data_IF_761418383722
#
_entry.id   IF_761418383722
#
_cell.length_a   1.000
_cell.length_b   1.000
_cell.length_c   1.000
_cell.angle_alpha   90.00
_cell.angle_beta   90.00
_cell.angle_gamma   90.00
#
_symmetry.space_group_name_H-M   'P 1'
#
loop_
_entity.id
_entity.type
_entity.pdbx_description
1 polymer ?
#
# COMPACT_ATOMS: atom_id res chain seq x y z
N UNK A 1 19.29 -10.91 5.73
CA UNK A 1 18.96 -12.11 4.91
C UNK A 1 20.06 -12.07 3.93
N UNK A 2 20.49 -12.81 3.48
CA UNK A 2 21.65 -12.70 2.14
C UNK A 2 20.64 -13.20 1.12
N UNK A 3 20.14 -12.37 0.36
CA UNK A 3 19.54 -12.31 -0.91
C UNK A 3 20.14 -13.10 -2.09
N UNK A 4 21.13 -13.71 -1.76
CA UNK A 4 22.09 -14.48 -2.77
C UNK A 4 21.18 -15.79 -2.66
N UNK A 5 20.27 -16.23 -2.07
CA UNK A 5 19.74 -17.53 -1.83
C UNK A 5 18.06 -17.63 -2.10
N UNK A 6 17.92 -16.22 -3.52
CA UNK A 6 16.59 -16.34 -3.60
C UNK A 6 16.46 -17.57 -4.46
N UNK A 7 15.57 -18.14 -4.66
CA UNK A 7 15.43 -19.00 -6.16
C UNK A 7 14.99 -18.14 -7.09
N UNK A 8 15.44 -18.70 -8.47
CA UNK A 8 16.19 -18.71 -9.60
C UNK A 8 14.87 -17.82 -10.29
N UNK A 9 13.62 -18.75 -10.09
CA UNK A 9 12.80 -17.99 -10.92
C UNK A 9 11.77 -17.14 -9.99
N UNK A 10 11.95 -16.74 -8.96
CA UNK A 10 11.88 -15.42 -8.04
C UNK A 10 12.44 -14.39 -8.76
N UNK A 11 13.96 -14.53 -8.96
CA UNK A 11 14.52 -13.40 -9.57
C UNK A 11 13.99 -12.54 -10.42
N UNK A 12 13.21 -13.66 -11.52
CA UNK A 12 12.48 -12.76 -12.52
C UNK A 12 11.82 -11.60 -12.53
N UNK A 13 11.09 -11.44 -11.00
CA UNK A 13 10.22 -10.54 -10.51
C UNK A 13 11.13 -9.32 -9.63
N UNK A 14 12.45 -9.22 -9.50
CA UNK A 14 13.07 -7.82 -8.53
C UNK A 14 13.68 -7.39 -9.51
N UNK A 15 13.56 -5.79 -9.79
CA UNK A 15 13.86 -5.06 -10.51
C UNK A 15 15.07 -4.56 -9.80
N UNK A 16 15.19 -3.06 -10.33
CA UNK A 16 16.51 -1.79 -9.80
C UNK A 16 15.65 -1.19 -9.36
N UNK A 17 15.24 -0.57 -8.07
CA UNK A 17 14.75 0.73 -7.23
C UNK A 17 14.80 1.52 -8.33
N UNK A 18 15.89 1.97 -9.38
CA UNK A 18 15.74 3.22 -9.96
C UNK A 18 15.68 4.10 -8.76
N UNK A 19 16.11 4.68 -8.11
CA UNK A 19 15.71 5.63 -6.94
C UNK A 19 15.82 6.90 -7.78
N UNK A 20 16.51 7.50 -8.33
CA UNK A 20 16.95 8.79 -8.99
C UNK A 20 15.41 8.96 -10.30
N UNK A 21 14.87 8.19 -10.50
CA UNK A 21 13.43 8.47 -10.92
C UNK A 21 12.04 8.98 -10.15
N UNK A 22 12.44 8.92 -8.96
CA UNK A 22 11.27 9.66 -7.90
C UNK A 22 11.72 11.17 -8.06
N UNK A 23 11.17 12.33 -8.29
CA UNK A 23 10.92 13.56 -8.30
C UNK A 23 10.65 14.39 -7.14
N UNK A 24 11.26 15.55 -6.97
CA UNK A 24 10.90 16.53 -5.78
C UNK A 24 9.25 16.35 -5.61
N UNK A 25 8.66 15.72 -6.24
CA UNK A 25 7.07 15.81 -6.09
C UNK A 25 6.79 14.28 -5.19
N UNK A 26 7.38 13.19 -6.11
CA UNK A 26 6.96 11.99 -5.44
C UNK A 26 7.75 12.00 -3.60
N UNK A 27 9.01 12.80 -3.80
CA UNK A 27 9.53 13.37 -2.32
C UNK A 27 8.48 13.65 -1.34
N UNK A 28 7.76 14.51 -1.63
CA UNK A 28 7.25 15.32 -1.03
C UNK A 28 5.22 15.07 -0.87
N UNK A 29 5.06 13.94 -1.60
CA UNK A 29 3.88 13.23 -1.42
C UNK A 29 4.38 12.33 -0.55
N UNK A 30 5.09 11.26 -0.51
CA UNK A 30 5.44 11.41 0.66
C UNK A 30 5.75 11.38 1.92
N UNK A 31 6.45 12.52 2.19
CA UNK A 31 6.71 13.32 3.42
C UNK A 31 5.49 13.66 3.71
N UNK A 32 4.41 14.22 2.70
CA UNK A 32 3.35 14.68 3.50
C UNK A 32 2.42 13.86 4.13
N UNK A 33 2.06 12.19 3.61
CA UNK A 33 1.68 11.38 4.05
C UNK A 33 2.39 10.67 5.26
N UNK A 34 3.54 10.50 5.26
CA UNK A 34 4.55 10.65 6.85
C UNK A 34 4.09 11.30 7.84
N UNK A 35 4.41 12.66 7.54
CA UNK A 35 3.62 13.86 8.49
C UNK A 35 2.38 13.95 9.05
N UNK A 36 1.54 13.71 8.35
CA UNK A 36 -0.05 13.49 9.11
C UNK A 36 -0.50 12.19 9.71
N UNK A 37 0.15 10.85 8.66
CA UNK A 37 0.16 9.30 9.06
C UNK A 37 0.67 9.11 11.00
N UNK A 38 1.99 9.59 11.20
CA UNK A 38 2.58 8.94 12.24
C UNK A 38 2.20 9.72 13.42
N UNK A 39 1.65 11.24 13.63
CA UNK A 39 1.05 11.31 14.92
C UNK A 39 -0.39 10.69 15.41
N UNK A 40 -0.76 10.11 14.53
CA UNK A 40 -2.43 9.29 14.48
C UNK A 40 -1.46 7.91 14.90
N UNK A 41 -0.73 6.96 13.97
CA UNK A 41 -0.26 5.67 14.35
C UNK A 41 0.37 5.39 15.37
N UNK A 42 1.43 6.74 16.24
CA UNK A 42 1.64 7.02 17.32
C UNK A 42 1.05 6.24 18.86
N UNK A 43 -0.47 6.64 18.69
CA UNK A 43 -1.76 6.64 19.31
C UNK A 43 -2.59 4.96 19.34
N UNK A 44 -2.60 5.16 18.30
CA UNK A 44 -3.64 3.82 17.71
C UNK A 44 -2.85 3.06 16.85
N UNK A 45 -2.23 2.55 16.51
CA UNK A 45 -1.53 1.69 15.63
C UNK A 45 -0.79 0.77 17.47
N UNK A 46 -0.52 -0.57 16.74
CA UNK A 46 0.28 -1.64 17.57
C UNK A 46 1.41 -1.22 18.21
N UNK A 47 2.29 -1.20 19.22
CA UNK A 47 3.07 -0.37 19.73
C UNK A 47 4.67 -0.54 19.17
N UNK A 48 4.32 -2.11 18.69
CA UNK A 48 5.64 -2.14 17.33
C UNK A 48 5.95 -1.38 16.21
N UNK A 49 4.67 -0.54 15.66
CA UNK A 49 4.35 0.18 14.71
C UNK A 49 5.77 1.27 14.33
N UNK A 50 5.67 2.07 15.50
CA UNK A 50 6.21 3.68 15.64
C UNK A 50 8.14 3.34 15.52
N UNK A 51 8.55 2.42 16.59
CA UNK A 51 9.58 1.95 16.25
C UNK A 51 10.26 1.08 15.07
N UNK A 52 8.99 0.56 14.87
CA UNK A 52 9.20 -0.64 13.48
C UNK A 52 9.69 0.25 12.46
N UNK A 53 9.04 1.51 11.86
CA UNK A 53 9.71 2.72 10.61
C UNK A 53 10.87 2.38 10.99
N UNK A 54 11.68 2.87 12.43
CA UNK A 54 12.91 3.22 12.21
C UNK A 54 13.93 1.60 11.83
N UNK A 55 13.42 0.78 12.45
CA UNK A 55 14.31 -0.55 12.74
C UNK A 55 13.88 -1.42 11.32
N UNK A 56 13.17 -0.81 10.16
CA UNK A 56 12.98 -1.00 8.44
C UNK A 56 13.37 -0.31 8.00
N UNK A 57 14.19 0.58 8.15
CA UNK A 57 14.82 1.46 7.25
C UNK A 57 14.22 3.10 7.04
N UNK A 58 12.99 3.19 7.38
CA UNK A 58 11.76 3.86 7.04
C UNK A 58 12.03 4.94 7.66
N UNK A 59 12.01 6.50 6.11
CA UNK A 59 12.74 7.40 6.03
C UNK A 59 11.36 8.31 6.38
N UNK A 60 11.45 9.61 6.60
CA UNK A 60 10.43 10.44 7.17
C UNK A 60 10.05 11.58 6.10
N UNK A 61 11.10 12.06 5.39
CA UNK A 61 11.77 13.60 5.04
C UNK A 61 11.63 12.60 2.99
N UNK A 62 12.01 11.82 3.01
CA UNK A 62 12.12 11.02 1.34
C UNK A 62 11.60 9.80 1.54
N UNK A 63 10.75 9.29 0.10
CA UNK A 63 10.56 8.00 0.24
C UNK A 63 12.10 7.22 0.78
N UNK A 64 12.03 6.04 1.22
CA UNK A 64 13.32 5.38 1.47
C UNK A 64 13.95 4.32 0.39
N UNK A 65 15.31 3.71 0.99
CA UNK A 65 15.76 3.40 -0.41
C UNK A 65 15.56 1.59 0.33
N UNK A 66 15.24 1.29 -0.44
CA UNK A 66 14.89 -0.28 -0.59
C UNK A 66 16.22 -0.86 -0.14
N UNK A 67 17.47 -0.58 -0.53
CA UNK A 67 18.70 -0.84 -0.40
C UNK A 67 18.82 -1.43 1.49
N UNK A 68 18.24 0.12 1.78
CA UNK A 68 18.57 0.57 3.09
C UNK A 68 17.47 -0.65 3.86
N UNK A 69 16.55 -0.40 3.79
CA UNK A 69 15.68 -1.60 3.99
C UNK A 69 16.07 -2.61 4.33
N UNK A 70 16.30 -3.33 3.69
CA UNK A 70 17.00 -4.47 3.51
C UNK A 70 18.18 -4.63 3.94
N UNK A 71 18.90 -3.77 4.34
CA UNK A 71 20.17 -3.34 5.30
C UNK A 71 19.38 -3.49 6.46
N UNK A 72 18.59 -3.19 7.25
CA UNK A 72 18.23 -3.09 8.62
C UNK A 72 16.96 -4.20 8.80
N UNK A 73 16.19 -4.56 7.91
CA UNK A 73 15.35 -5.09 7.48
C UNK A 73 16.51 -7.03 8.05
N UNK A 74 17.39 -7.06 7.57
CA UNK A 74 18.22 -8.08 7.33
C UNK A 74 18.94 -8.40 8.93
N UNK A 75 18.88 -7.58 9.85
CA UNK A 75 19.33 -7.39 11.65
C UNK A 75 17.71 -8.34 12.16
N UNK A 76 16.94 -8.23 11.84
CA UNK A 76 15.52 -9.07 12.23
C UNK A 76 14.72 -10.29 11.09
N UNK A 77 16.22 -10.93 10.83
CA UNK A 77 15.78 -11.95 9.95
C UNK A 77 15.34 -11.77 8.62
N UNK A 78 14.54 -10.30 8.33
CA UNK A 78 13.89 -10.27 6.99
C UNK A 78 14.91 -9.71 5.85
N UNK A 79 14.20 -9.64 4.78
CA UNK A 79 14.64 -9.09 3.50
C UNK A 79 13.83 -8.00 3.02
N UNK A 80 14.31 -7.40 2.29
CA UNK A 80 13.36 -6.28 1.40
C UNK A 80 14.03 -6.05 -0.18
N UNK A 81 12.87 -6.74 -1.34
CA UNK A 81 13.40 -6.54 -2.74
C UNK A 81 12.36 -5.26 -3.82
N UNK A 82 13.02 -4.60 -4.25
CA UNK A 82 12.59 -3.97 -5.16
C UNK A 82 11.46 -4.67 -6.35
N UNK A 83 10.32 -4.79 -6.12
CA UNK A 83 9.38 -5.43 -7.05
C UNK A 83 8.68 -4.11 -8.22
N UNK A 84 7.80 -4.31 -9.45
CA UNK A 84 7.21 -3.40 -10.16
C UNK A 84 5.94 -3.93 -10.69
N UNK A 85 4.85 -3.20 -10.46
CA UNK A 85 3.21 -3.57 -10.52
C UNK A 85 2.76 -4.93 -9.72
N UNK A 86 2.00 -5.63 -10.09
CA UNK A 86 1.66 -6.80 -9.04
C UNK A 86 2.04 -8.33 -9.49
N UNK A 87 3.49 -8.74 -8.82
CA UNK A 87 3.80 -9.92 -8.94
C UNK A 87 2.69 -11.16 -8.73
N UNK A 88 2.74 -12.05 -9.10
CA UNK A 88 1.70 -13.47 -9.11
C UNK A 88 1.68 -13.30 -7.95
N UNK A 89 0.42 -14.18 -7.32
CA UNK A 89 0.16 -14.22 -6.17
C UNK A 89 1.00 -15.26 -5.15
N UNK A 90 0.91 -16.19 -6.11
CA UNK A 90 2.14 -17.17 -5.67
C UNK A 90 3.46 -17.02 -5.59
N UNK A 91 4.36 -16.28 -6.08
CA UNK A 91 5.54 -15.41 -6.10
C UNK A 91 5.31 -14.65 -4.63
N UNK A 92 4.64 -13.77 -4.90
CA UNK A 92 4.78 -13.34 -3.26
C UNK A 92 4.84 -13.71 -1.94
N UNK A 93 4.28 -14.53 -2.07
CA UNK A 93 3.46 -15.57 -0.84
C UNK A 93 5.38 -16.42 -0.37
N UNK A 94 5.85 -16.68 -1.79
CA UNK A 94 6.97 -17.75 -1.70
C UNK A 94 8.07 -16.81 -1.22
N UNK A 95 8.02 -15.14 -1.53
CA UNK A 95 9.08 -14.56 -0.99
C UNK A 95 8.38 -14.26 0.81
N UNK A 96 7.12 -14.20 1.19
CA UNK A 96 6.60 -14.09 2.43
C UNK A 96 7.18 -15.14 3.25
N UNK A 97 7.77 -16.59 2.87
CA UNK A 97 7.74 -17.60 3.35
C UNK A 97 9.26 -17.52 3.61
N UNK A 98 10.06 -17.10 2.63
CA UNK A 98 11.55 -17.07 2.65
C UNK A 98 11.65 -15.56 3.73
N UNK A 99 11.10 -15.11 4.33
CA UNK A 99 11.22 -13.75 4.85
C UNK A 99 11.58 -12.43 4.48
N UNK A 100 10.85 -12.84 2.98
CA UNK A 100 11.56 -11.36 2.10
C UNK A 100 9.90 -10.50 1.47
N UNK A 101 10.21 -9.28 2.04
CA UNK A 101 9.04 -8.30 1.65
C UNK A 101 9.45 -7.60 0.13
N UNK A 102 8.79 -8.41 -0.77
CA UNK A 102 8.78 -7.44 -1.99
C UNK A 102 7.69 -6.14 -2.14
N UNK A 103 8.95 -5.24 -2.37
CA UNK A 103 8.39 -3.83 -2.45
C UNK A 103 8.00 -3.08 -3.76
N UNK A 104 6.59 -2.70 -3.83
CA UNK A 104 6.10 -2.10 -4.82
C UNK A 104 7.18 -0.55 -5.28
N UNK A 105 7.99 -0.37 -6.59
CA UNK A 105 8.92 0.61 -6.64
C UNK A 105 8.41 1.95 -6.60
N UNK A 106 6.33 1.96 -6.89
CA UNK A 106 5.99 3.18 -7.61
C UNK A 106 5.47 4.16 -6.58
N UNK A 107 5.15 5.62 -7.16
CA UNK A 107 4.66 6.20 -6.02
C UNK A 107 3.65 6.72 -6.20
N UNK A 108 2.43 6.43 -5.54
CA UNK A 108 1.14 7.33 -5.59
C UNK A 108 1.38 8.75 -6.01
N UNK A 109 0.22 9.00 -6.82
CA UNK A 109 0.02 10.20 -7.53
C UNK A 109 -0.41 11.87 -6.14
N UNK A 110 -0.24 12.94 -6.17
CA UNK A 110 -0.65 13.71 -5.10
C UNK A 110 -2.39 13.75 -5.73
N UNK A 111 -2.94 13.79 -6.57
CA UNK A 111 -4.22 13.60 -6.88
C UNK A 111 -4.70 12.18 -6.27
N UNK A 112 -4.53 11.07 -6.24
CA UNK A 112 -4.84 10.03 -5.54
C UNK A 112 -3.67 9.45 -3.96
N UNK A 113 -4.07 10.64 -3.42
CA UNK A 113 -3.28 10.45 -1.82
C UNK A 113 -3.58 9.93 -0.92
N UNK A 114 -5.23 9.86 -0.60
CA UNK A 114 -5.54 9.15 0.48
C UNK A 114 -5.69 7.62 0.15
N UNK A 115 -5.85 7.01 -1.41
CA UNK A 115 -6.14 5.95 -1.65
C UNK A 115 -5.63 5.42 -3.06
N UNK A 116 -4.99 4.55 -2.86
CA UNK A 116 -5.05 3.78 -4.54
C UNK A 116 -5.17 2.34 -4.15
N UNK A 117 -5.60 1.84 -5.25
CA UNK A 117 -6.16 0.48 -5.69
C UNK A 117 -4.45 -0.37 -6.16
N UNK A 118 -3.95 -0.60 -6.35
CA UNK A 118 -2.69 -0.75 -6.36
C UNK A 118 -1.90 -0.76 -5.52
N UNK A 119 -1.23 -1.56 -5.17
CA UNK A 119 -0.06 -1.33 -3.86
C UNK A 119 1.58 -0.79 -4.66
N UNK A 120 1.55 0.52 -3.73
CA UNK A 120 2.84 1.27 -3.90
C UNK A 120 3.31 1.37 -2.71
N UNK A 121 4.84 1.95 -2.92
CA UNK A 121 5.94 1.90 -2.08
C UNK A 121 5.20 2.53 -0.91
N UNK A 122 4.55 3.30 -0.84
CA UNK A 122 3.51 3.70 0.83
C UNK A 122 3.10 2.35 1.44
N UNK A 123 2.64 1.67 0.82
CA UNK A 123 2.00 0.76 1.49
C UNK A 123 2.60 -0.52 1.44
N UNK A 124 3.32 -1.07 0.97
CA UNK A 124 4.79 -1.98 1.31
C UNK A 124 5.14 -1.51 2.44
N UNK A 125 6.16 -0.42 2.32
CA UNK A 125 7.43 -0.09 2.97
C UNK A 125 7.11 0.76 4.63
N UNK A 126 5.84 1.54 4.29
CA UNK A 126 5.04 2.08 5.54
C UNK A 126 4.03 1.54 6.30
N UNK A 127 3.18 0.35 5.23
CA UNK A 127 2.22 -0.16 6.29
C UNK A 127 2.62 -1.25 6.77
N UNK A 128 3.35 -2.46 5.60
CA UNK A 128 3.72 -3.69 6.03
C UNK A 128 4.93 -3.79 7.22
N UNK A 129 6.62 -3.35 6.41
CA UNK A 129 6.90 -3.20 6.62
C UNK A 129 7.44 -3.17 8.32
N UNK A 130 6.72 -2.07 9.11
CA UNK A 130 7.03 -1.87 10.55
C UNK A 130 6.01 -2.94 11.44
N UNK A 131 5.76 -3.40 11.83
CA UNK A 131 5.19 -4.64 11.96
C UNK A 131 6.05 -6.04 12.07
N UNK A 132 6.63 -6.38 11.04
CA UNK A 132 7.50 -7.35 11.33
C UNK A 132 8.64 -7.10 12.15
N UNK A 133 9.27 -5.95 12.81
CA UNK A 133 9.97 -6.32 14.17
C UNK A 133 9.19 -6.86 15.28
N UNK A 134 8.13 -7.35 15.52
CA UNK A 134 7.22 -8.45 16.64
C UNK A 134 7.59 -9.69 15.83
N UNK A 135 8.06 -10.61 16.62
CA UNK A 135 8.65 -11.65 16.36
C UNK A 135 7.54 -12.80 16.08
N UNK A 136 6.26 -12.80 16.76
CA UNK A 136 4.95 -13.40 16.61
C UNK A 136 4.71 -13.07 15.72
N UNK A 137 4.78 -11.55 14.62
CA UNK A 137 3.88 -11.42 13.58
C UNK A 137 4.79 -11.85 12.46
N UNK A 138 5.52 -11.81 12.27
CA UNK A 138 7.08 -11.80 11.42
C UNK A 138 7.18 -13.89 11.21
N UNK A 139 6.88 -14.41 12.51
CA UNK A 139 6.92 -15.41 12.32
C UNK A 139 5.46 -16.15 11.63
N UNK A 140 4.03 -15.56 12.08
CA UNK A 140 3.33 -15.88 11.56
C UNK A 140 3.23 -15.16 9.76
N UNK A 141 3.64 -14.55 9.07
CA UNK A 141 3.57 -14.34 7.84
C UNK A 141 4.42 -15.24 7.28
N UNK A 142 5.74 -15.37 8.23
CA UNK A 142 6.72 -16.49 6.91
C UNK A 142 5.60 -17.71 6.92
N UNK A 143 5.34 -18.12 8.21
CA UNK A 143 4.27 -19.17 7.95
C UNK A 143 3.20 -19.30 6.87
N UNK A 144 2.81 -18.10 7.33
CA UNK A 144 1.30 -17.63 6.10
C UNK A 144 1.74 -18.09 4.88
N UNK A 145 2.80 -17.54 4.68
CA UNK A 145 3.46 -17.79 2.92
C UNK A 145 3.97 -19.06 2.47
N UNK A 146 4.27 -19.56 3.70
CA UNK A 146 4.51 -21.60 3.63
C UNK A 146 3.52 -22.20 3.17
N UNK A 147 2.04 -21.80 3.92
CA UNK A 147 0.62 -22.60 3.82
C UNK A 147 0.36 -21.94 2.68
N UNK A 148 0.26 -21.07 2.16
CA UNK A 148 -0.69 -20.02 1.14
C UNK A 148 0.52 -20.26 -0.11
N UNK A 149 1.47 -20.79 -0.10
CA UNK A 149 2.28 -21.33 -1.31
C UNK A 149 2.07 -22.68 -1.70
N UNK A 150 0.96 -23.43 -1.03
CA UNK A 150 0.72 -24.65 -1.17
C UNK A 150 -0.85 -25.26 -1.77
N UNK A 151 -1.77 -23.81 -1.67
CA UNK A 151 -2.93 -23.62 -1.34
C UNK A 151 -3.49 -23.96 -2.63
N UNK A 152 -3.96 -24.80 -3.29
CA UNK A 152 -5.10 -24.93 -4.77
C UNK A 152 -6.12 -23.78 -5.00
N UNK A 153 -5.34 -23.22 -6.62
CA UNK A 153 -5.83 -22.20 -6.94
C UNK A 153 -6.74 -22.90 -8.12
N UNK A 154 -7.93 -22.07 -8.00
CA UNK A 154 -9.23 -22.29 -9.05
C UNK A 154 -8.80 -21.73 -10.32
N UNK A 155 -9.72 -21.94 -11.71
CA UNK A 155 -9.28 -21.25 -13.24
C UNK A 155 -9.93 -20.28 -12.94
N UNK A 156 -11.21 -19.85 -11.99
CA UNK A 156 -11.49 -18.18 -11.53
C UNK A 156 -10.71 -17.03 -10.88
N UNK A 157 -9.86 -18.10 -9.88
CA UNK A 157 -9.08 -17.20 -9.23
C UNK A 157 -7.83 -16.65 -10.40
N UNK A 158 -7.26 -17.31 -11.24
CA UNK A 158 -6.55 -16.92 -12.41
C UNK A 158 -7.06 -15.72 -13.18
N UNK A 159 -7.99 -16.31 -13.75
CA UNK A 159 -9.09 -15.30 -14.36
C UNK A 159 -9.06 -13.58 -13.77
N UNK A 160 -9.32 -13.90 -12.02
CA UNK A 160 -9.29 -12.53 -11.51
C UNK A 160 -8.21 -11.83 -11.09
N UNK A 161 -7.26 -12.59 -10.91
CA UNK A 161 -5.80 -12.37 -11.14
C UNK A 161 -5.32 -11.50 -12.10
N UNK A 162 -5.58 -11.75 -13.77
CA UNK A 162 -5.01 -11.64 -15.09
C UNK A 162 -6.05 -10.34 -14.87
N UNK A 163 -7.53 -10.10 -14.54
CA UNK A 163 -8.35 -8.75 -15.00
C UNK A 163 -7.73 -7.44 -13.82
N UNK A 164 -7.37 -8.18 -12.46
CA UNK A 164 -6.71 -7.38 -11.43
C UNK A 164 -5.44 -6.81 -12.29
N UNK A 165 -4.61 -7.32 -12.69
CA UNK A 165 -3.34 -7.00 -13.37
C UNK A 165 -3.38 -6.04 -14.33
N UNK A 166 -4.44 -6.71 -15.45
CA UNK A 166 -4.57 -5.60 -16.21
C UNK A 166 -4.99 -4.59 -15.99
N UNK A 167 -6.06 -4.07 -15.29
CA UNK A 167 -6.32 -3.00 -14.67
C UNK A 167 -5.59 -2.23 -14.00
N UNK A 168 -5.01 -2.68 -13.27
CA UNK A 168 -3.69 -1.83 -12.78
C UNK A 168 -2.85 -1.58 -13.76
N UNK A 169 -2.65 -2.31 -14.84
CA UNK A 169 -1.63 -1.88 -15.93
C UNK A 169 -1.81 -0.71 -16.48
N UNK A 170 -3.36 -0.80 -17.09
CA UNK A 170 -3.80 0.35 -17.39
C UNK A 170 -4.17 1.66 -17.02
N UNK A 171 -4.46 1.49 -15.09
CA UNK A 171 -4.68 2.74 -14.64
C UNK A 171 -3.13 3.55 -14.63
N UNK A 172 -2.15 2.82 -14.50
CA UNK A 172 -0.95 3.42 -14.48
C UNK A 172 -0.33 4.05 -15.76
N UNK A 173 -0.66 3.15 -16.95
CA UNK A 173 -0.50 3.63 -18.19
C UNK A 173 -0.97 5.15 -18.52
N UNK A 174 -0.09 6.15 -18.52
CA UNK A 174 -0.35 7.72 -18.40
C UNK A 174 -0.92 7.98 -20.13
N UNK A 175 -0.85 6.83 -21.10
CA UNK A 175 -1.31 6.91 -22.35
C UNK A 175 -2.50 6.37 -22.34
N UNK A 176 -3.37 5.57 -21.65
CA UNK A 176 -4.31 4.57 -21.48
C UNK A 176 -5.61 5.60 -21.50
N UNK A 177 -7.07 5.09 -22.12
CA UNK A 177 -8.14 6.20 -22.83
C UNK A 177 -9.04 5.83 -21.29
N UNK A 178 -9.66 6.73 -20.96
CA UNK A 178 -10.59 6.66 -20.13
C UNK A 178 -11.94 5.19 -20.26
N UNK A 179 -11.95 4.84 -21.72
CA UNK A 179 -12.38 3.71 -22.26
C UNK A 179 -12.04 2.33 -22.12
N UNK A 180 -10.64 2.68 -21.99
CA UNK A 180 -9.81 1.64 -21.72
C UNK A 180 -9.98 0.86 -20.02
N UNK A 181 -9.83 2.04 -19.29
CA UNK A 181 -10.37 1.84 -17.77
C UNK A 181 -11.61 0.74 -17.17
N UNK A 182 -12.75 1.69 -18.38
CA UNK A 182 -13.75 1.76 -18.57
C UNK A 182 -13.67 -0.27 -18.75
N UNK A 183 -13.61 -1.10 -19.52
CA UNK A 183 -13.40 -1.84 -20.17
C UNK A 183 -12.68 -3.06 -19.46
N UNK A 184 -11.69 -2.57 -18.64
CA UNK A 184 -11.04 -3.78 -17.60
C UNK A 184 -11.67 -3.16 -16.71
N UNK A 185 -12.43 -2.64 -16.26
CA UNK A 185 -13.09 -2.73 -14.59
C UNK A 185 -14.40 -3.59 -15.21
N UNK A 186 -15.00 -3.55 -16.32
CA UNK A 186 -16.11 -4.58 -16.40
C UNK A 186 -15.49 -5.89 -16.46
N UNK A 187 -14.35 -6.02 -16.87
CA UNK A 187 -13.98 -7.91 -17.19
C UNK A 187 -13.21 -8.10 -16.01
N UNK A 188 -12.88 -6.88 -14.94
CA UNK A 188 -12.60 -7.26 -13.33
C UNK A 188 -13.71 -7.86 -12.72
N UNK A 189 -15.02 -7.15 -13.12
CA UNK A 189 -16.57 -7.24 -12.30
C UNK A 189 -16.91 -8.97 -13.03
N UNK A 190 -16.82 -8.85 -14.26
CA UNK A 190 -17.32 -10.01 -15.10
C UNK A 190 -16.43 -11.65 -14.45
N UNK A 191 -15.00 -11.24 -14.40
CA UNK A 191 -14.21 -12.11 -13.31
C UNK A 191 -14.87 -12.66 -12.19
N UNK A 192 -14.99 -12.15 -11.18
CA UNK A 192 -15.58 -12.03 -10.15
C UNK A 192 -16.92 -12.62 -10.03
N UNK A 193 -17.96 -12.13 -10.99
CA UNK A 193 -19.23 -12.80 -11.06
C UNK A 193 -19.03 -14.30 -11.34
N UNK A 194 -18.02 -14.62 -11.78
CA UNK A 194 -17.69 -16.41 -12.16
C UNK A 194 -17.45 -17.31 -10.90
N UNK A 195 -17.08 -16.65 -10.59
CA UNK A 195 -16.34 -17.33 -9.17
C UNK A 195 -17.61 -17.81 -8.51
N UNK A 196 -18.25 -19.46 -8.09
CA UNK A 196 -19.10 -20.20 -7.70
C UNK A 196 -18.70 -20.70 -6.40
N UNK A 197 -17.69 -21.52 -5.94
CA UNK A 197 -17.09 -21.72 -4.89
C UNK A 197 -15.41 -21.22 -4.59
N UNK A 198 -15.53 -20.95 -3.00
CA UNK A 198 -14.02 -20.14 -2.89
C UNK A 198 -12.74 -21.36 -2.99
N UNK A 199 -11.88 -21.36 -3.69
CA UNK A 199 -11.24 -22.17 -3.68
C UNK A 199 -10.12 -21.77 -2.31
N UNK A 200 -9.63 -23.25 -1.91
CA UNK A 200 -8.03 -22.08 -0.46
C UNK A 200 -7.38 -21.43 -0.82
N UNK A 201 -7.35 -21.11 -1.81
CA UNK A 201 -6.51 -19.65 -2.31
C UNK A 201 -7.23 -18.45 -2.18
N UNK A 202 -8.50 -18.71 -2.38
CA UNK A 202 -9.39 -17.38 -1.96
C UNK A 202 -9.79 -17.33 -0.92
N UNK A 203 -10.13 -18.53 0.22
CA UNK A 203 -10.36 -18.57 1.43
C UNK A 203 -8.99 -17.93 2.51
N UNK A 204 -7.82 -18.22 2.15
CA UNK A 204 -6.61 -17.40 2.53
C UNK A 204 -6.45 -16.22 2.00
N UNK A 205 -7.02 -15.70 0.90
CA UNK A 205 -6.57 -14.22 0.74
C UNK A 205 -8.03 -13.62 1.34
N UNK A 206 -8.98 -14.40 1.71
CA UNK A 206 -9.99 -13.68 3.01
C UNK A 206 -9.33 -13.66 4.28
N UNK A 207 -8.41 -14.82 4.68
CA UNK A 207 -7.67 -14.42 6.21
C UNK A 207 -6.71 -12.87 5.90
N UNK A 208 -5.96 -13.24 4.65
CA UNK A 208 -4.94 -12.30 4.82
C UNK A 208 -5.26 -11.07 5.07
N UNK A 209 -6.95 -10.87 3.98
CA UNK A 209 -7.33 -9.86 3.89
C UNK A 209 -7.78 -9.00 5.69
N UNK A 210 -8.62 -9.64 6.16
CA UNK A 210 -8.99 -9.70 7.28
C UNK A 210 -8.05 -9.63 8.60
N UNK A 211 -6.93 -9.77 8.44
CA UNK A 211 -5.40 -10.01 9.20
C UNK A 211 -4.46 -9.11 8.48
N UNK A 212 -3.67 -9.75 7.74
CA UNK A 212 -2.32 -8.55 7.26
C UNK A 212 -2.48 -7.03 6.55
N UNK A 213 -3.97 -7.27 5.74
CA UNK A 213 -4.42 -5.80 5.76
C UNK A 213 -5.30 -4.59 6.26
N UNK A 214 -6.16 -5.49 6.43
CA UNK A 214 -6.98 -4.82 7.43
C UNK A 214 -7.24 -5.49 8.66
N UNK A 215 -6.59 -5.93 9.39
CA UNK A 215 -6.61 -6.49 10.85
C UNK A 215 -6.62 -5.28 12.18
N UNK A 216 -7.35 -5.65 13.31
CA UNK A 216 -6.69 -4.80 14.47
C UNK A 216 -6.52 -5.98 15.55
N UNK A 217 -5.95 -5.55 16.51
CA UNK A 217 -5.74 -6.17 17.54
C UNK A 217 -5.64 -5.58 19.13
N UNK A 218 -5.87 -6.40 19.82
CA UNK A 218 -6.21 -5.72 21.29
C UNK A 218 -7.87 -6.29 21.45
N UNK A 219 -8.15 -5.31 22.98
CA UNK A 219 -9.62 -5.19 23.45
C UNK A 219 -10.64 -4.89 22.23
N UNK A 220 -11.73 -5.58 21.89
CA UNK A 220 -12.39 -5.05 21.03
C UNK A 220 -12.93 -3.55 20.99
N UNK A 221 -13.15 -3.61 22.47
CA UNK A 221 -13.51 -1.93 22.28
C UNK A 221 -12.67 -0.48 22.35
N UNK A 222 -11.05 -0.95 22.42
CA UNK A 222 -10.02 -0.43 22.48
C UNK A 222 -8.92 -1.24 21.65
N UNK A 223 -9.28 -1.53 19.86
CA UNK A 223 -8.23 -1.81 19.35
C UNK A 223 -7.07 -1.29 18.83
N UNK A 224 -5.94 -2.21 18.58
CA UNK A 224 -4.85 -1.20 17.97
C UNK A 224 -4.99 -1.68 16.45
N UNK A 225 -4.49 -0.37 15.40
CA UNK A 225 -4.42 -0.80 14.05
C UNK A 225 -2.67 -1.67 13.89
N UNK A 226 -2.98 -2.69 12.92
CA UNK A 226 -1.52 -3.17 12.87
C UNK A 226 -1.87 -4.36 11.52
N UNK A 227 -3.20 -3.79 10.65
CA UNK A 227 -3.05 -4.32 8.92
C UNK A 227 -2.46 -3.01 8.54
N UNK A 228 -1.40 -3.31 7.29
CA UNK A 228 -1.03 -2.84 6.64
C UNK A 228 -1.86 -1.71 5.40
N UNK A 229 -2.68 -2.06 4.79
CA UNK A 229 -3.78 -1.51 4.31
C UNK A 229 -4.61 -0.31 5.25
N UNK A 230 -4.50 -0.62 6.36
CA UNK A 230 -5.23 0.27 7.46
C UNK A 230 -4.02 1.56 7.64
N UNK A 231 -2.80 0.65 8.22
CA UNK A 231 -1.72 1.79 8.22
C UNK A 231 -1.06 2.43 7.04
N UNK A 232 -1.26 2.37 5.98
CA UNK A 232 -0.90 3.34 4.60
C UNK A 232 -1.66 3.89 4.29
N UNK A 233 -3.17 4.33 4.63
CA UNK A 233 -4.59 4.61 4.26
C UNK A 233 -4.45 5.87 5.28
N UNK A 234 -4.72 6.85 4.20
CA UNK A 234 -4.89 8.48 5.48
C UNK A 234 -6.20 8.70 5.35
N UNK A 235 -6.95 8.28 4.64
CA UNK A 235 -8.75 8.00 5.26
C UNK A 235 -9.08 6.76 5.45
N UNK A 236 -8.61 5.95 5.41
CA UNK A 236 -9.65 4.44 5.99
C UNK A 236 -8.67 4.39 7.67
N UNK A 237 -7.82 4.50 8.06
CA UNK A 237 -6.85 4.79 9.13
C UNK A 237 -7.77 5.54 10.11
N UNK A 238 -8.20 6.50 10.08
CA UNK A 238 -9.49 7.25 10.84
C UNK A 238 -10.47 6.55 11.28
N UNK A 239 -11.32 6.38 10.35
CA UNK A 239 -12.71 5.34 10.11
C UNK A 239 -12.89 4.57 10.52
N UNK A 240 -11.99 3.64 10.32
CA UNK A 240 -11.42 2.23 10.81
C UNK A 240 -12.06 2.02 12.30
N UNK A 241 -11.28 2.84 13.04
CA UNK A 241 -11.57 3.04 15.06
C UNK A 241 -13.22 3.53 15.07
N UNK A 242 -13.88 4.10 14.35
CA UNK A 242 -15.41 4.84 14.69
C UNK A 242 -16.25 3.73 15.17
N UNK A 243 -17.42 4.19 15.30
CA UNK A 243 -18.29 3.25 15.92
C UNK A 243 -18.83 2.48 15.07
N UNK A 244 -19.15 3.46 13.58
CA UNK A 244 -19.95 2.88 12.22
C UNK A 244 -19.40 2.08 11.89
N UNK A 245 -18.12 1.39 12.19
CA UNK A 245 -17.32 0.38 11.30
C UNK A 245 -17.77 -0.80 12.81
N UNK A 246 -18.07 -2.07 12.61
CA UNK A 246 -18.11 -2.86 13.10
C UNK A 246 -17.28 -3.91 13.52
N UNK A 247 -16.73 -3.91 14.68
CA UNK A 247 -15.62 -4.64 15.11
C UNK A 247 -16.49 -6.28 15.78
N UNK A 248 -15.18 -6.85 14.96
CA UNK A 248 -15.64 -8.44 15.42
C UNK A 248 -14.57 -9.60 15.90
N UNK A 249 -14.86 -10.21 16.89
CA UNK A 249 -13.95 -11.09 17.11
C UNK A 249 -13.34 -12.03 16.35
N UNK A 250 -11.35 -12.02 16.14
CA UNK A 250 -11.32 -12.74 14.67
C UNK A 250 -11.13 -14.23 15.41
N UNK A 251 -11.80 -15.08 14.18
CA UNK A 251 -11.68 -16.32 14.21
C UNK A 251 -11.58 -17.19 12.74
N UNK A 252 -11.14 -18.26 12.93
CA UNK A 252 -11.47 -18.93 11.81
C UNK A 252 -12.66 -18.64 10.50
N UNK A 253 -14.05 -18.30 10.92
CA UNK A 253 -15.28 -17.55 10.14
C UNK A 253 -14.87 -16.22 9.37
N UNK A 254 -13.66 -15.52 9.53
CA UNK A 254 -13.29 -14.68 8.90
C UNK A 254 -13.57 -14.60 7.20
N UNK A 255 -12.68 -16.04 7.42
CA UNK A 255 -12.86 -16.76 5.63
C UNK A 255 -14.15 -16.64 4.94
N UNK A 256 -15.22 -16.76 5.54
CA UNK A 256 -16.55 -16.66 4.99
C UNK A 256 -16.82 -14.83 4.46
N UNK A 257 -16.30 -14.40 4.92
CA UNK A 257 -16.25 -12.53 4.74
C UNK A 257 -16.04 -12.41 3.36
N UNK A 258 -16.53 -11.86 2.45
CA UNK A 258 -15.79 -11.45 1.25
C UNK A 258 -15.73 -9.79 1.45
N UNK A 259 -14.83 -9.38 0.74
CA UNK A 259 -14.19 -7.83 0.94
C UNK A 259 -14.48 -7.37 -1.05
N UNK A 260 -14.57 -6.06 -0.59
CA UNK A 260 -14.53 -5.47 -1.35
C UNK A 260 -12.90 -4.58 -1.61
N UNK A 261 -12.33 -4.16 -2.48
CA UNK A 261 -10.91 -3.16 -2.47
C UNK A 261 -10.94 -2.23 -3.11
N UNK A 262 -12.43 -1.65 -3.40
CA UNK A 262 -12.36 -0.51 -3.83
C UNK A 262 -13.10 0.25 -3.06
N UNK A 263 -13.94 0.04 -1.50
CA UNK A 263 -14.47 0.45 -0.57
C UNK A 263 -13.92 0.70 0.18
N UNK A 264 -13.91 1.56 1.50
CA UNK A 264 -13.64 1.32 2.81
C UNK A 264 -14.58 0.24 3.44
N UNK A 265 -13.59 -0.60 4.39
CA UNK A 265 -14.27 -1.62 5.20
C UNK A 265 -15.44 -1.86 5.97
N UNK A 266 -16.45 -2.46 5.82
CA UNK A 266 -17.85 -2.01 6.85
C UNK A 266 -17.73 -2.53 8.19
N UNK A 267 -16.83 -3.48 7.94
CA UNK A 267 -16.26 -4.71 9.50
C UNK A 267 -14.83 -4.89 9.16
N UNK A 268 -14.42 -4.99 10.66
CA UNK A 268 -12.70 -5.44 10.73
C UNK A 268 -12.92 -6.28 11.95
N UNK A 269 -12.14 -7.27 11.84
CA UNK A 269 -11.74 -8.26 12.80
C UNK A 269 -10.83 -8.01 14.11
N UNK A 270 -10.79 -8.20 15.30
CA UNK A 270 -10.03 -7.99 16.18
C UNK A 270 -9.09 -9.13 16.82
N UNK A 271 -7.99 -9.92 16.43
CA UNK A 271 -7.24 -10.55 17.15
C UNK A 271 -6.68 -10.13 18.68
N UNK A 272 -6.65 -11.34 19.15
CA UNK A 272 -6.44 -10.66 20.66
C UNK A 272 -4.91 -10.93 20.76
N UNK A 273 -4.04 -10.95 20.09
CA UNK A 273 -2.94 -11.12 19.82
C UNK A 273 -1.99 -11.87 18.43
N UNK A 274 -1.12 -11.86 18.45
CA UNK A 274 -0.65 -12.26 17.02
C UNK A 274 -0.09 -13.58 16.93
N UNK A 275 0.08 -14.24 18.53
CA UNK A 275 -0.14 -16.20 18.16
C UNK A 275 -1.62 -16.03 17.86
N UNK A 276 -2.86 -15.67 17.74
CA UNK A 276 -4.09 -16.30 17.71
C UNK A 276 -3.87 -15.88 16.12
N UNK A 277 -3.22 -15.32 15.29
CA UNK A 277 -3.21 -15.29 14.06
C UNK A 277 -2.39 -16.63 13.88
N UNK A 278 -1.76 -17.25 14.32
CA UNK A 278 -1.11 -18.88 14.32
C UNK A 278 -1.98 -19.20 14.28
N UNK A 279 -2.75 -19.81 15.11
CA UNK A 279 -3.54 -20.56 16.13
C UNK A 279 -4.97 -20.80 14.68
N UNK A 280 -5.55 -19.38 14.58
CA UNK A 280 -6.32 -19.80 12.99
C UNK A 280 -5.22 -20.11 12.07
N UNK A 281 -4.88 -19.95 11.41
CA UNK A 281 -4.01 -20.25 10.48
C UNK A 281 -3.86 -21.68 10.14
N UNK A 282 -3.44 -22.27 11.78
CA UNK A 282 -3.04 -23.69 11.82
C UNK A 282 -4.38 -24.42 11.52
N UNK A 283 -5.48 -23.93 11.95
CA UNK A 283 -6.32 -24.21 11.85
C UNK A 283 -7.05 -24.81 10.60
N UNK A 284 -6.99 -23.27 9.66
CA UNK A 284 -7.17 -23.40 8.57
C UNK A 284 -6.29 -24.21 7.46
N UNK A 285 -5.15 -24.23 8.17
CA UNK A 285 -3.54 -25.97 7.48
C UNK A 285 -4.64 -27.20 7.40
N UNK A 286 -5.71 -27.39 8.80
CA UNK A 286 -5.68 -28.69 8.26
C UNK A 286 -6.85 -28.83 7.82
N UNK A 287 -7.84 -28.30 6.88
CA UNK A 287 -8.94 -28.52 5.88
C UNK A 287 -8.32 -28.52 5.16
N UNK A 288 -6.81 -28.15 4.65
CA UNK A 288 -6.32 -27.67 3.00
C UNK A 288 -6.18 -29.12 2.50
N UNK A 289 -6.34 -29.69 1.61
CA UNK A 289 -5.95 -30.37 0.48
C UNK A 289 -4.60 -31.29 0.20
N UNK A 290 -3.57 -30.86 0.70
CA UNK A 290 -2.74 -31.29 0.74
C UNK A 290 -2.33 -32.12 2.34
N UNK A 291 -3.17 -31.60 3.33
CA UNK A 291 -3.21 -32.65 4.79
C UNK A 291 -4.00 -33.67 4.55
N UNK A 292 -4.74 -33.74 4.16
CA UNK A 292 -5.85 -34.78 3.82
C UNK A 292 -5.28 -35.76 2.61
N UNK A 293 -4.71 -37.07 3.17
CA UNK A 293 -4.31 -37.92 2.62
C UNK A 293 -5.17 -38.85 1.07
N UNK A 294 -6.06 -37.96 1.17
CA UNK A 294 -6.48 -38.53 -0.57
C UNK A 294 -6.39 -37.49 -1.38
N UNK A 295 -5.02 -36.73 -1.59
CA UNK A 295 -5.02 -35.93 -2.68
C UNK A 295 -3.87 -36.93 -3.64
N UNK A 296 -4.10 -38.26 -3.41
CA UNK A 296 -3.14 -38.40 -4.72
C UNK A 296 -2.92 -38.34 -6.46
N UNK A 297 -4.03 -37.33 -5.96
CA UNK A 297 -4.17 -36.71 -7.56
C UNK A 297 -4.00 -34.95 -7.45
N UNK A 298 -3.02 -34.71 -7.15
CA UNK A 298 -3.30 -32.45 -7.12
C UNK A 298 -1.62 -32.41 -8.30
N UNK A 299 -1.74 -32.48 -9.47
CA UNK A 299 -0.94 -32.27 -10.36
C UNK A 299 -0.45 -30.99 -10.26
N UNK A 300 0.75 -30.36 -10.28
CA UNK A 300 1.00 -28.61 -10.42
C UNK A 300 0.58 -28.52 -12.01
N UNK A 301 -0.49 -27.54 -11.58
CA UNK A 301 -1.28 -27.53 -12.86
C UNK A 301 -1.03 -25.74 -12.19
N UNK A 302 -0.04 -24.42 -13.11
CA UNK A 302 0.49 -24.28 -13.89
C UNK A 302 1.57 -23.30 -13.52
N UNK A 303 3.06 -23.95 -13.90
CA UNK A 303 3.94 -22.80 -14.02
C UNK A 303 4.11 -22.73 -15.34
N UNK A 304 3.25 -22.34 -16.07
CA UNK A 304 3.67 -21.99 -17.30
C UNK A 304 4.30 -20.89 -17.32
N UNK A 305 5.19 -20.43 -18.02
CA UNK A 305 5.91 -19.06 -18.21
C UNK A 305 4.96 -18.00 -18.31
N UNK A 306 5.09 -17.43 -17.48
CA UNK A 306 4.00 -16.04 -17.31
C UNK A 306 5.39 -15.15 -18.12
N UNK A 307 4.66 -14.62 -19.19
CA UNK A 307 5.10 -13.54 -20.53
C UNK A 307 6.44 -12.78 -20.16
N UNK A 308 7.31 -12.91 -20.29
CA UNK A 308 8.35 -11.61 -20.41
C UNK A 308 7.79 -10.40 -19.55
N UNK A 309 7.93 -9.58 -19.05
CA UNK A 309 8.45 -8.67 -18.54
C UNK A 309 8.31 -7.61 -19.56
N UNK A 310 7.07 -7.25 -20.34
CA UNK A 310 7.17 -6.35 -21.24
C UNK A 310 7.85 -5.36 -20.33
N UNK A 311 8.99 -4.82 -20.73
CA UNK A 311 9.77 -3.15 -20.50
C UNK A 311 8.44 -1.85 -20.73
N UNK A 312 8.03 -1.51 -19.09
CA UNK A 312 7.27 -0.64 -18.87
C UNK A 312 8.16 0.16 -20.17
N UNK A 313 7.29 1.20 -20.87
CA UNK A 313 7.47 2.49 -21.64
C UNK A 313 8.12 3.37 -20.51
N UNK A 314 9.78 4.16 -21.27
CA UNK A 314 10.17 5.05 -20.92
C UNK A 314 9.46 6.07 -20.53
N UNK A 315 9.17 6.14 -19.37
CA UNK A 315 8.11 7.51 -18.76
C UNK A 315 8.36 8.29 -18.63
N UNK A 316 8.18 9.19 -20.28
CA UNK A 316 9.12 10.68 -20.51
C UNK A 316 7.82 11.43 -19.55
N UNK A 317 8.47 11.86 -18.92
CA UNK A 317 7.42 13.11 -17.75
C UNK A 317 6.99 14.29 -18.59
N UNK A 318 5.73 13.51 -18.56
CA UNK A 318 5.13 14.73 -19.39
C UNK A 318 4.69 16.07 -19.53
N UNK A 319 5.19 17.31 -20.25
CA UNK A 319 5.77 18.39 -20.13
C UNK A 319 5.36 19.08 -18.88
N UNK A 320 4.19 18.96 -18.73
CA UNK A 320 3.17 19.59 -17.17
C UNK A 320 3.65 19.07 -16.28
N UNK A 321 4.28 17.99 -16.08
CA UNK A 321 4.93 17.45 -14.93
C UNK A 321 6.34 17.85 -14.93
N UNK A 322 7.13 18.15 -16.12
CA UNK A 322 8.11 18.66 -16.03
C UNK A 322 8.58 20.58 -14.89
N UNK A 323 7.50 21.27 -15.68
CA UNK A 323 7.51 22.68 -15.49
C UNK A 323 6.98 22.52 -13.70
N UNK A 324 5.67 21.74 -13.13
CA UNK A 324 6.25 22.21 -11.86
C UNK A 324 6.78 21.76 -11.03
N UNK A 325 8.22 20.53 -11.35
CA UNK A 325 8.66 19.71 -11.11
C UNK A 325 9.56 20.99 -11.16
N UNK A 326 9.75 21.77 -11.74
CA UNK A 326 11.06 23.09 -12.07
C UNK A 326 10.49 24.18 -11.28
N UNK A 327 9.05 24.20 -10.59
CA UNK A 327 8.70 25.39 -9.66
C UNK A 327 8.96 25.16 -8.36
N UNK A 328 8.98 23.52 -8.14
CA UNK A 328 9.06 22.71 -6.53
C UNK A 328 10.52 23.20 -6.57
N UNK A 329 11.36 23.14 -7.38
CA UNK A 329 13.01 22.89 -7.21
C UNK A 329 13.30 24.49 -6.79
N UNK A 330 12.67 25.82 -8.13
CA UNK A 330 12.93 27.00 -7.75
C UNK A 330 13.03 27.18 -6.47
N UNK A 331 11.61 26.75 -5.62
CA UNK A 331 10.70 27.02 -4.11
C UNK A 331 11.88 27.02 -3.66
N UNK A 332 12.60 25.61 -3.48
CA UNK A 332 13.21 25.09 -2.72
C UNK A 332 14.94 25.50 -2.33
N UNK A 333 14.93 25.99 -3.48
CA UNK A 333 16.48 26.39 -3.90
C UNK A 333 16.42 27.89 -3.75
N UNK A 334 15.29 28.84 -3.25
CA UNK A 334 14.50 30.08 -2.82
C UNK A 334 15.42 30.83 -4.50
N UNK A 335 14.64 30.54 -5.54
CA UNK A 335 15.08 31.01 -6.92
C UNK A 335 14.05 31.66 -7.12
N UNK A 336 12.66 31.57 -6.78
CA UNK A 336 11.52 32.06 -6.61
C UNK A 336 10.92 33.12 -5.24
N UNK A 337 10.70 34.01 -5.21
CA UNK A 337 9.89 34.45 -4.35
C UNK A 337 8.53 33.99 -4.18
N UNK A 338 7.54 33.92 -2.51
CA UNK A 338 6.59 33.17 -2.47
C UNK A 338 5.45 34.07 -3.48
N UNK A 339 5.34 35.10 -3.67
CA UNK A 339 4.34 36.09 -3.95
C UNK A 339 4.25 35.59 -5.67
N UNK A 340 5.53 35.73 -6.18
CA UNK A 340 5.38 35.29 -8.18
C UNK A 340 5.27 33.79 -8.26
N UNK A 341 5.29 33.31 -6.95
CA UNK A 341 5.20 31.70 -7.34
C UNK A 341 3.94 31.06 -7.14
N UNK A 342 2.96 31.86 -6.37
CA UNK A 342 1.80 31.97 -5.96
C UNK A 342 1.06 32.39 -7.29
N UNK A 343 1.43 33.56 -7.80
CA UNK A 343 0.85 34.10 -9.02
C UNK A 343 0.85 33.28 -10.33
N UNK A 344 2.07 32.61 -10.46
CA UNK A 344 2.44 31.35 -11.17
C UNK A 344 1.44 30.60 -11.11
N UNK A 345 1.23 29.81 -9.81
CA UNK A 345 0.40 28.41 -9.80
C UNK A 345 -1.21 29.28 -10.09
N UNK A 346 -1.48 29.88 -10.13
CA UNK A 346 -3.05 30.49 -9.74
C UNK A 346 -2.87 30.83 -11.26
N UNK A 347 -2.04 30.80 -12.07
CA UNK A 347 -2.11 30.99 -13.53
C UNK A 347 -2.24 29.70 -14.54
N UNK A 348 -1.39 29.33 -13.90
CA UNK A 348 -0.91 27.82 -14.74
C UNK A 348 -0.93 26.38 -14.16
N UNK A 349 -1.30 27.06 -13.02
CA UNK A 349 -1.77 25.31 -11.61
C UNK A 349 -2.50 25.40 -11.08
N UNK A 350 -3.39 26.31 -11.29
CA UNK A 350 -5.03 26.24 -10.23
C UNK A 350 -5.04 25.30 -9.17
N UNK A 351 -5.00 24.03 -9.54
CA UNK A 351 -5.24 22.36 -8.96
C UNK A 351 -3.70 22.22 -8.12
N UNK A 352 -2.60 22.71 -7.97
CA UNK A 352 -1.16 22.27 -7.38
C UNK A 352 -1.63 22.74 -5.92
N UNK A 353 -2.22 22.15 -5.51
CA UNK A 353 -2.09 21.99 -3.66
C UNK A 353 -1.18 21.90 -2.80
N UNK A 354 -0.58 21.19 -3.40
CA UNK A 354 0.79 20.15 -2.47
C UNK A 354 1.84 21.37 -2.26
N UNK A 355 2.36 22.51 -3.84
CA UNK A 355 3.26 23.26 -3.69
C UNK A 355 2.63 24.75 -2.83
N UNK A 356 1.46 24.77 -3.00
CA UNK A 356 1.07 25.57 -2.49
C UNK A 356 0.78 25.40 -0.54
N UNK A 357 0.48 23.89 -0.02
CA UNK A 357 1.20 23.83 1.02
C UNK A 357 2.27 23.70 1.95
N UNK A 358 3.53 23.45 1.05
CA UNK A 358 4.52 23.23 1.39
C UNK A 358 4.88 25.62 1.66
N UNK A 359 4.48 25.96 0.43
CA UNK A 359 4.00 27.53 0.69
C UNK A 359 3.75 28.15 1.84
N UNK A 360 2.78 27.78 2.38
CA UNK A 360 1.89 27.77 3.58
C UNK A 360 2.68 27.39 4.84
N UNK A 361 3.28 26.15 4.54
CA UNK A 361 4.54 25.61 6.25
C UNK A 361 5.43 26.03 6.32
N UNK A 362 6.22 26.90 4.78
CA UNK A 362 7.25 27.82 5.93
C UNK A 362 6.97 29.29 5.69
N UNK A 363 6.32 29.70 5.62
CA UNK A 363 5.60 30.99 5.42
C UNK A 363 4.52 31.38 6.57
N UNK A 364 4.27 30.49 7.15
CA UNK A 364 2.73 30.83 8.18
C UNK A 364 2.60 31.87 9.07
N UNK A 365 4.03 31.99 9.39
CA UNK A 365 4.04 32.94 10.52
C UNK A 365 4.42 34.28 9.90
N UNK A 366 4.27 34.72 8.64
CA UNK A 366 4.27 36.19 7.93
C UNK A 366 2.67 36.96 7.81
N UNK A 367 2.85 37.71 8.40
CA UNK A 367 1.39 38.46 8.62
C UNK A 367 1.47 39.38 7.08
N UNK A 368 1.04 38.69 6.24
CA UNK A 368 0.83 39.33 5.16
C UNK A 368 -0.54 38.77 3.99
N UNK A 369 -1.52 39.49 3.69
CA UNK A 369 -2.95 38.96 2.89
C UNK A 369 -2.79 37.30 2.58
N UNK A 370 -1.52 37.94 1.58
CA UNK A 370 -1.20 36.13 0.52
C UNK A 370 -1.67 34.94 1.43
N UNK A 371 -0.46 34.98 2.34
CA UNK A 371 -0.88 33.88 3.50
C UNK A 371 -1.86 33.35 4.16
N UNK A 372 -2.43 34.39 4.85
CA UNK A 372 -4.20 34.30 4.90
C UNK A 372 -5.14 33.54 4.06
N UNK A 373 -5.12 34.28 2.45
CA UNK A 373 -5.37 33.68 1.49
C UNK A 373 -5.30 31.70 1.04
N UNK A 374 -3.93 31.98 0.97
CA UNK A 374 -3.46 30.48 0.64
C UNK A 374 -4.07 29.57 1.67
N UNK A 375 -4.10 29.91 2.87
CA UNK A 375 -4.32 28.82 4.13
C UNK A 375 -5.89 28.95 3.65
N UNK A 376 -6.93 29.97 3.21
CA UNK A 376 -8.40 29.79 3.31
C UNK A 376 -8.36 29.08 2.11
N UNK A 377 -7.33 29.07 0.98
CA UNK A 377 -7.43 27.89 -0.24
C UNK A 377 -7.31 26.49 0.30
N UNK A 378 -6.48 26.26 0.80
CA UNK A 378 -6.08 24.72 1.36
C UNK A 378 -7.42 24.29 2.27
N UNK A 379 -7.67 25.32 3.26
CA UNK A 379 -9.02 24.18 4.02
C UNK A 379 -10.09 24.28 3.15
N UNK A 380 -10.41 24.70 2.01
CA UNK A 380 -11.59 24.56 0.71
C UNK A 380 -11.09 24.17 -0.13
N UNK A 381 -10.13 23.13 -0.75
CA UNK A 381 -9.38 23.29 -1.71
C UNK A 381 -10.15 22.48 -2.92
N UNK A 382 -10.45 21.23 -2.37
CA UNK A 382 -11.40 19.91 -3.20
C UNK A 382 -12.94 19.74 -1.79
N UNK A 383 -13.76 20.22 -2.11
CA UNK A 383 -15.46 19.93 -1.48
C UNK A 383 -15.70 18.66 -2.01
N UNK A 384 -15.55 18.59 -3.56
CA UNK A 384 -16.29 17.10 -3.98
C UNK A 384 -15.21 16.17 -3.49
N UNK A 385 -13.84 16.44 -2.95
CA UNK A 385 -13.11 15.23 -2.65
C UNK A 385 -12.83 15.42 -0.84
N UNK A 386 -13.78 14.99 0.07
CA UNK A 386 -13.69 14.95 1.48
C UNK A 386 -12.68 14.55 1.94
N UNK A 387 -11.99 13.41 1.20
CA UNK A 387 -10.73 12.70 2.53
C UNK A 387 -9.62 13.49 1.74
N UNK A 388 -8.95 14.13 0.97
CA UNK A 388 -8.31 14.87 0.26
C UNK A 388 -8.29 16.39 1.29
N UNK A 389 -9.69 16.76 1.14
CA UNK A 389 -9.62 17.99 2.05
C UNK A 389 -9.17 17.51 3.37
N UNK A 390 -9.77 16.60 4.01
CA UNK A 390 -9.58 15.98 5.54
C UNK A 390 -8.03 16.10 5.95
N UNK A 391 -7.32 15.73 4.57
CA UNK A 391 -5.67 15.23 5.10
C UNK A 391 -5.54 16.60 4.87
N UNK A 392 -5.54 17.60 4.20
CA UNK A 392 -4.91 18.71 3.80
C UNK A 392 -5.57 19.47 5.49
N UNK A 393 -6.42 19.49 5.87
CA UNK A 393 -7.08 20.32 6.83
C UNK A 393 -6.57 19.40 8.34
N UNK A 394 -5.79 18.09 8.45
CA UNK A 394 -5.03 17.31 8.77
C UNK A 394 -3.87 17.72 9.10
N UNK A 395 -3.20 17.85 7.86
CA UNK A 395 -1.61 18.65 7.91
C UNK A 395 -1.68 20.02 8.70
N UNK A 396 -2.73 21.36 7.94
CA UNK A 396 -3.03 22.40 8.68
C UNK A 396 -3.01 22.20 10.35
N UNK A 397 -3.25 21.83 10.74
CA UNK A 397 -3.72 21.15 12.31
C UNK A 397 -1.95 20.78 12.76
N UNK A 398 -1.26 20.35 12.46
CA UNK A 398 0.24 19.88 12.75
C UNK A 398 1.13 20.79 12.35
N UNK A 399 1.31 22.68 11.48
CA UNK A 399 1.47 23.42 11.42
C UNK A 399 1.17 24.21 12.70
#
# INVERSE_FOLDING_TARGET
>A
MNLNNIPKHLKQYIVDQEYERYTIIDHRVWQFIMNISIPFFKKHAHSSYYDGLNKTGITFDKIPSIELMNEKMSIIGWGAVPVRGFIPPWAFMEFQALGILPIACDMRSRQHLTYTPAPDIVHESAGHSPIIINEEYSNYLKLYGKIASKAVFSKEDENIYFAIRKLSDIKEDKNASKKDIIIAEEELVEAKKSQTTPSEATLLSRLHWWTVEYGLIGKINNPKIYGAGLLSSVGESQNCLSPNVKKIPLTIDCINFNYDITEQQPQLFVAENFSSLTDILLEFEKTMSFKNNDSKKFQNHLKEDVIKITELNDISINSIDKEICELYNMFFNKEIEAENLIKKLDVDFPNEWLLRFELYQNNHHLNYDWVENLKNYLINYNKDNLDLNNAINRALKLI
#
